data_IF_604757296334
#
_entry.id   IF_604757296334
#
_cell.length_a   1.000
_cell.length_b   1.000
_cell.length_c   1.000
_cell.angle_alpha   90.00
_cell.angle_beta   90.00
_cell.angle_gamma   90.00
#
_symmetry.space_group_name_H-M   'P 1'
#
loop_
_entity.id
_entity.type
_entity.pdbx_description
1 polymer ?
#
# COMPACT_ATOMS: atom_id res chain seq x y z
N UNK A 1 -14.70 -38.92 -8.98
CA UNK A 1 -15.27 -37.55 -8.18
C UNK A 1 -14.01 -37.51 -7.19
N UNK A 2 -13.17 -38.37 -6.51
CA UNK A 2 -12.05 -37.57 -5.60
C UNK A 2 -11.07 -36.93 -6.28
N UNK A 3 -10.31 -37.05 -7.71
CA UNK A 3 -9.72 -36.46 -8.55
C UNK A 3 -10.35 -35.28 -9.06
N UNK A 4 -11.33 -34.92 -9.46
CA UNK A 4 -12.12 -33.93 -9.67
C UNK A 4 -11.25 -32.75 -8.05
N UNK A 5 -11.79 -33.16 -7.14
CA UNK A 5 -11.80 -32.07 -5.73
C UNK A 5 -10.12 -31.87 -5.98
N UNK A 6 -9.50 -32.56 -6.33
CA UNK A 6 -7.72 -32.33 -6.15
C UNK A 6 -7.32 -31.02 -6.98
N UNK A 7 -8.03 -31.51 -7.80
CA UNK A 7 -7.54 -30.48 -9.26
C UNK A 7 -8.40 -29.16 -9.34
N UNK A 8 -9.63 -29.26 -8.37
CA UNK A 8 -10.20 -27.98 -8.49
C UNK A 8 -9.15 -27.19 -6.73
N UNK A 9 -8.78 -28.13 -5.85
CA UNK A 9 -8.21 -27.61 -5.01
C UNK A 9 -6.68 -26.70 -5.62
N UNK A 10 -6.29 -27.58 -6.25
CA UNK A 10 -4.65 -26.68 -6.95
C UNK A 10 -4.72 -25.97 -7.96
N UNK A 11 -5.95 -25.39 -8.56
CA UNK A 11 -6.42 -24.54 -8.98
C UNK A 11 -6.11 -23.52 -8.08
N UNK A 12 -7.40 -23.49 -7.13
CA UNK A 12 -7.46 -22.29 -5.99
C UNK A 12 -6.25 -21.73 -5.23
N UNK A 13 -5.09 -23.04 -5.29
CA UNK A 13 -3.77 -22.12 -4.91
C UNK A 13 -2.62 -21.24 -5.69
N UNK A 14 -3.16 -21.90 -7.27
CA UNK A 14 -2.01 -21.08 -7.98
C UNK A 14 -2.83 -19.48 -8.61
N UNK A 15 -4.14 -19.33 -7.96
CA UNK A 15 -4.62 -18.04 -7.67
C UNK A 15 -3.80 -16.89 -7.18
N UNK A 16 -3.67 -17.88 -5.95
CA UNK A 16 -3.51 -16.12 -4.81
C UNK A 16 -1.87 -15.95 -5.02
N UNK A 17 -1.25 -17.07 -5.21
CA UNK A 17 0.25 -16.30 -5.35
C UNK A 17 0.09 -15.39 -6.98
N UNK A 18 -0.59 -15.75 -8.03
CA UNK A 18 -0.33 -14.14 -9.04
C UNK A 18 -0.45 -13.25 -8.78
N UNK A 19 -1.76 -12.85 -7.54
CA UNK A 19 -2.21 -11.78 -7.11
C UNK A 19 -1.07 -10.73 -6.85
N UNK A 20 -0.39 -11.62 -5.96
CA UNK A 20 0.60 -10.60 -4.57
C UNK A 20 2.21 -10.51 -5.86
N UNK A 21 1.62 -11.52 -6.93
CA UNK A 21 3.28 -11.08 -8.01
C UNK A 21 2.72 -9.96 -8.77
N UNK A 22 1.48 -9.24 -8.65
CA UNK A 22 0.91 -8.38 -9.63
C UNK A 22 1.20 -7.08 -8.70
N UNK A 23 0.83 -7.47 -7.76
CA UNK A 23 1.04 -6.07 -6.87
C UNK A 23 2.65 -5.70 -6.37
N UNK A 24 3.47 -6.50 -6.90
CA UNK A 24 5.02 -6.34 -6.90
C UNK A 24 5.46 -5.86 -7.66
N UNK A 25 4.83 -6.07 -9.22
CA UNK A 25 5.64 -5.73 -10.52
C UNK A 25 4.91 -4.65 -11.06
N UNK A 26 4.15 -3.85 -10.34
CA UNK A 26 3.55 -2.51 -11.56
C UNK A 26 3.69 -0.87 -10.42
N UNK A 27 3.92 -0.11 -10.81
CA UNK A 27 3.01 1.20 -10.36
C UNK A 27 2.00 1.30 -9.89
N UNK A 28 1.54 1.85 -8.73
CA UNK A 28 0.45 1.97 -8.56
C UNK A 28 -0.18 3.66 -8.28
N UNK A 29 -1.15 3.84 -9.34
CA UNK A 29 -1.48 5.50 -9.19
C UNK A 29 -2.83 5.61 -8.33
N UNK A 30 -2.84 6.76 -7.36
CA UNK A 30 -3.77 6.87 -6.57
C UNK A 30 -4.75 7.57 -7.16
N UNK A 31 -5.68 6.94 -6.74
CA UNK A 31 -7.29 7.50 -8.02
C UNK A 31 -7.90 8.24 -6.60
N UNK A 32 -7.95 7.43 -5.66
CA UNK A 32 -9.33 8.26 -4.52
C UNK A 32 -8.41 7.78 -3.53
N UNK A 33 -8.20 8.64 -1.84
CA UNK A 33 -8.01 8.46 -0.56
C UNK A 33 -9.04 8.71 0.12
N UNK A 34 -9.22 7.79 1.15
CA UNK A 34 -10.28 7.69 2.22
C UNK A 34 -9.73 7.16 3.27
N UNK A 35 -9.48 7.72 4.67
CA UNK A 35 -8.98 7.47 6.19
C UNK A 35 -9.92 7.70 6.87
N UNK A 36 -9.90 6.87 7.90
CA UNK A 36 -11.03 7.27 8.89
C UNK A 36 -12.49 6.99 8.41
N UNK A 37 -12.97 6.46 7.67
CA UNK A 37 -13.84 6.77 6.61
C UNK A 37 -14.24 8.34 6.14
N UNK A 38 -13.24 8.90 6.09
CA UNK A 38 -13.59 10.57 5.31
C UNK A 38 -12.68 10.20 3.56
N UNK A 39 -13.51 10.47 2.95
CA UNK A 39 -13.10 11.09 1.43
C UNK A 39 -11.90 12.42 1.77
N UNK A 40 -10.99 12.21 1.53
CA UNK A 40 -9.72 13.56 1.09
C UNK A 40 -9.61 13.61 -0.03
N UNK A 41 -9.95 14.70 -0.19
CA UNK A 41 -9.88 15.68 -2.06
C UNK A 41 -8.56 15.79 -2.32
N UNK A 42 -8.09 15.10 -3.52
CA UNK A 42 -6.64 15.25 -4.13
C UNK A 42 -6.67 17.04 -4.60
N UNK A 43 -5.44 17.45 -3.77
CA UNK A 43 -5.63 18.70 -4.43
C UNK A 43 -5.39 18.43 -6.15
N UNK A 44 -5.96 19.95 -6.85
CA UNK A 44 -5.75 19.87 -8.46
C UNK A 44 -4.60 21.15 -8.59
N UNK A 45 -3.19 20.83 -8.63
CA UNK A 45 -1.94 21.59 -8.74
C UNK A 45 -0.64 20.86 -9.18
N UNK A 46 0.30 21.58 -9.57
CA UNK A 46 1.20 21.46 -10.42
C UNK A 46 2.43 20.78 -9.25
N UNK A 47 2.12 21.20 -7.54
CA UNK A 47 2.97 20.75 -6.73
C UNK A 47 2.96 19.62 -6.30
N UNK A 48 1.75 18.71 -6.39
CA UNK A 48 1.71 17.33 -5.88
C UNK A 48 1.99 16.00 -7.02
N UNK A 49 2.48 16.77 -8.14
CA UNK A 49 2.58 15.70 -9.23
C UNK A 49 1.81 14.37 -9.59
N UNK A 50 2.49 13.47 -9.70
CA UNK A 50 1.43 12.15 -9.84
C UNK A 50 2.00 11.49 -8.54
N UNK A 51 0.83 11.32 -8.26
CA UNK A 51 0.52 10.11 -6.95
C UNK A 51 0.66 8.87 -7.05
N UNK A 52 1.74 8.14 -6.41
CA UNK A 52 1.91 6.82 -6.96
C UNK A 52 2.65 6.55 -5.75
N UNK A 53 2.82 4.85 -5.81
CA UNK A 53 3.36 3.49 -4.58
C UNK A 53 3.80 2.37 -5.77
N UNK A 54 5.14 2.19 -5.37
CA UNK A 54 5.76 1.15 -5.69
C UNK A 54 6.06 0.07 -4.16
N UNK A 55 6.03 -1.15 -4.55
CA UNK A 55 6.60 -2.65 -3.86
C UNK A 55 7.47 -3.06 -4.95
N UNK A 56 8.82 -3.30 -4.02
CA UNK A 56 9.70 -4.30 -4.17
C UNK A 56 9.98 -4.79 -3.17
N UNK A 57 10.41 -6.05 -3.36
CA UNK A 57 11.60 -7.56 -2.78
C UNK A 57 12.64 -7.24 -2.94
N UNK A 58 13.75 -7.28 -1.86
CA UNK A 58 15.18 -7.41 -1.59
C UNK A 58 15.39 -8.94 -2.17
N UNK A 59 16.49 -9.48 -1.68
CA UNK A 59 17.01 -10.75 -2.04
C UNK A 59 16.59 -11.01 -0.82
N UNK A 60 16.88 -11.05 0.61
CA UNK A 60 16.56 -11.25 1.74
C UNK A 60 15.13 -11.65 2.05
N UNK A 61 14.20 -11.66 1.29
CA UNK A 61 12.40 -11.63 1.42
C UNK A 61 11.74 -10.44 2.02
N UNK A 62 12.69 -9.26 2.36
CA UNK A 62 12.05 -8.11 2.66
C UNK A 62 11.04 -7.45 2.18
N UNK A 63 10.28 -6.94 2.52
CA UNK A 63 9.27 -6.15 1.16
C UNK A 63 9.57 -4.57 2.00
N UNK A 64 9.62 -3.78 0.82
CA UNK A 64 9.57 -2.34 1.61
C UNK A 64 8.66 -1.61 0.08
N UNK A 65 8.15 -0.63 0.27
CA UNK A 65 7.55 0.41 -0.38
C UNK A 65 8.47 2.00 -1.09
N UNK A 66 8.08 2.16 -1.51
CA UNK A 66 8.14 3.69 -2.08
C UNK A 66 6.48 4.81 -2.09
N UNK A 67 6.26 5.63 -1.94
CA UNK A 67 5.22 6.49 -2.53
C UNK A 67 5.68 7.67 -2.83
N UNK A 68 4.75 8.57 -3.71
CA UNK A 68 5.35 9.72 -4.14
C UNK A 68 3.98 10.93 -3.68
N UNK A 69 4.57 12.22 -3.29
CA UNK A 69 3.38 12.83 -3.03
C UNK A 69 4.51 14.40 -3.42
N UNK A 70 4.43 15.35 -2.71
CA UNK A 70 4.94 16.72 -2.42
C UNK A 70 6.60 16.00 -2.25
N UNK A 71 6.81 15.03 -1.71
CA UNK A 71 8.18 14.15 -1.51
C UNK A 71 7.66 12.97 -1.19
N UNK A 72 8.74 12.02 -1.24
CA UNK A 72 8.94 10.27 -1.05
C UNK A 72 8.99 9.83 0.40
N UNK A 73 8.10 8.92 0.50
CA UNK A 73 8.05 7.79 1.51
C UNK A 73 8.70 6.59 0.98
N UNK A 74 9.05 6.09 2.32
CA UNK A 74 9.79 4.97 2.06
C UNK A 74 9.54 4.17 3.59
N UNK A 75 9.38 2.67 3.48
CA UNK A 75 9.37 2.35 4.52
C UNK A 75 9.45 0.72 4.31
N UNK A 76 8.63 -0.15 5.62
CA UNK A 76 8.72 -1.51 5.42
C UNK A 76 7.01 -2.31 5.48
N UNK A 77 6.78 -3.28 4.61
CA UNK A 77 5.93 -3.99 4.04
C UNK A 77 6.24 -5.59 5.64
N UNK A 78 4.94 -5.64 6.13
CA UNK A 78 5.03 -6.65 6.65
C UNK A 78 3.45 -7.40 6.34
N UNK A 79 3.71 -8.80 5.78
CA UNK A 79 2.63 -9.63 4.82
C UNK A 79 2.09 -10.27 5.94
N UNK A 80 0.90 -9.76 6.23
CA UNK A 80 -0.27 -10.24 7.63
C UNK A 80 -0.49 -11.97 6.62
N UNK A 81 -0.64 -12.14 5.43
CA UNK A 81 -1.42 -13.25 4.97
C UNK A 81 -1.42 -13.25 3.47
N UNK A 82 -1.58 -14.39 2.59
CA UNK A 82 -1.18 -13.79 1.03
C UNK A 82 -2.32 -13.02 0.50
N UNK A 83 -2.97 -12.26 1.03
CA UNK A 83 -4.07 -11.09 0.87
C UNK A 83 -4.08 -10.11 1.43
N UNK A 84 -3.20 -10.10 2.27
CA UNK A 84 -3.10 -8.44 3.40
C UNK A 84 -1.42 -8.46 3.62
N UNK A 85 -1.29 -7.51 3.45
CA UNK A 85 0.14 -6.59 4.51
C UNK A 85 -0.33 -5.25 4.96
N UNK A 86 0.93 -5.04 6.00
CA UNK A 86 0.94 -3.48 6.76
C UNK A 86 2.04 -3.24 6.60
N UNK A 87 1.68 -1.57 6.27
CA UNK A 87 2.95 -0.34 6.39
C UNK A 87 3.99 -0.40 7.70
N UNK A 88 5.15 -0.34 7.78
CA UNK A 88 5.69 -0.08 9.31
C UNK A 88 6.95 0.37 9.12
N UNK A 89 7.66 1.07 10.16
CA UNK A 89 8.91 1.62 9.99
C UNK A 89 9.28 3.03 8.77
N UNK A 90 8.10 3.72 8.14
CA UNK A 90 8.40 4.63 7.36
C UNK A 90 8.61 5.91 7.78
N UNK A 91 9.44 6.08 6.65
CA UNK A 91 9.70 7.79 7.04
C UNK A 91 9.49 8.31 5.37
N UNK A 92 9.74 9.88 6.13
CA UNK A 92 10.04 10.85 4.57
C UNK A 92 8.51 11.48 4.73
N UNK A 93 8.14 12.07 3.31
CA UNK A 93 7.06 13.25 3.03
C UNK A 93 7.33 14.64 3.67
N UNK A 94 6.89 14.96 3.10
CA UNK A 94 6.72 16.60 4.18
C UNK A 94 7.67 17.67 3.40
N UNK A 95 7.31 17.92 2.30
CA UNK A 95 8.10 19.00 1.79
C UNK A 95 7.31 20.23 0.44
N UNK A 96 5.67 19.85 1.08
CA UNK A 96 4.95 20.87 0.32
C UNK A 96 5.18 21.81 0.58
N UNK A 97 4.68 23.17 -0.41
CA UNK A 97 4.78 24.53 -0.32
C UNK A 97 3.41 25.10 0.07
N UNK A 98 2.40 24.59 -0.88
CA UNK A 98 1.10 24.96 -0.56
C UNK A 98 0.32 24.26 0.71
N UNK A 99 -0.99 24.94 1.40
CA UNK A 99 -1.16 24.67 2.81
C UNK A 99 -2.17 23.31 2.45
N UNK A 100 -3.01 23.64 1.05
CA UNK A 100 -4.09 22.25 0.93
C UNK A 100 -3.20 21.26 0.50
N UNK A 101 -1.92 21.06 -0.20
CA UNK A 101 -0.97 19.95 -0.22
C UNK A 101 -0.11 19.30 1.10
N UNK A 102 0.18 20.03 2.29
CA UNK A 102 0.39 19.98 3.39
C UNK A 102 -0.61 19.27 4.17
N UNK A 103 -1.89 19.65 3.91
CA UNK A 103 -2.95 18.79 4.63
C UNK A 103 -3.31 17.34 3.68
N UNK A 104 -3.05 17.47 2.32
CA UNK A 104 -3.14 16.40 1.56
C UNK A 104 -2.13 15.58 2.17
N UNK A 105 -1.28 15.50 1.88
CA UNK A 105 0.53 14.67 2.62
C UNK A 105 0.25 14.11 3.72
N UNK A 106 0.19 14.86 4.96
CA UNK A 106 -0.13 14.50 6.21
C UNK A 106 -1.57 13.26 6.05
N UNK A 107 -2.24 13.70 5.52
CA UNK A 107 -3.55 12.32 5.35
C UNK A 107 -3.08 11.50 4.38
N UNK A 108 -2.00 11.28 3.82
CA UNK A 108 -1.83 10.58 2.75
C UNK A 108 -0.49 9.67 3.38
N UNK A 109 0.32 10.28 4.59
CA UNK A 109 0.85 9.65 5.01
C UNK A 109 -0.20 8.90 6.57
N UNK A 110 -0.88 8.84 6.56
CA UNK A 110 -1.75 8.80 7.66
C UNK A 110 -2.33 7.73 7.37
N UNK A 111 -2.64 7.07 5.92
CA UNK A 111 -2.81 5.92 5.19
C UNK A 111 -1.84 5.06 5.49
N UNK A 112 -0.69 4.97 5.40
CA UNK A 112 0.47 4.28 5.85
C UNK A 112 0.53 3.80 7.27
N UNK A 113 -0.18 5.00 8.27
CA UNK A 113 -0.30 4.14 9.46
C UNK A 113 0.39 5.17 10.16
N UNK A 114 0.75 5.38 11.56
CA UNK A 114 1.71 5.86 12.22
C UNK A 114 2.91 5.24 12.22
N UNK A 115 3.81 5.94 11.21
CA UNK A 115 5.29 4.86 11.36
C UNK A 115 6.15 4.61 12.29
N UNK A 116 5.49 3.31 13.65
CA UNK A 116 5.73 2.72 14.45
C UNK A 116 6.58 1.31 14.33
N UNK A 117 7.48 1.51 15.21
CA UNK A 117 8.98 0.44 15.06
C UNK A 117 8.14 -0.81 15.43
N UNK A 118 6.75 -1.00 15.44
CA UNK A 118 6.33 -2.71 16.21
C UNK A 118 5.88 -3.17 15.19
N UNK A 119 5.73 -2.74 14.02
CA UNK A 119 4.61 -3.57 13.17
C UNK A 119 3.45 -3.93 13.20
N UNK A 120 2.64 -3.17 13.97
CA UNK A 120 1.58 -4.14 14.50
C UNK A 120 0.31 -3.18 13.97
N UNK A 121 -0.32 -4.10 13.43
CA UNK A 121 -1.36 -2.97 12.33
C UNK A 121 -2.60 -2.71 13.48
N UNK A 122 -2.95 -1.53 13.41
CA UNK A 122 -3.45 -0.55 14.43
C UNK A 122 -4.73 -0.88 13.51
N UNK A 123 -5.40 -1.37 14.43
CA UNK A 123 -7.01 -1.73 14.42
C UNK A 123 -7.57 -2.35 12.90
N UNK A 124 -7.09 -3.72 13.11
CA UNK A 124 -7.90 -4.10 11.55
C UNK A 124 -8.52 -3.12 10.63
N UNK A 125 -7.67 -2.88 9.56
CA UNK A 125 -8.47 -2.14 8.69
C UNK A 125 -7.24 -2.90 7.24
N UNK A 126 -8.18 -4.10 7.43
CA UNK A 126 -7.84 -4.64 5.52
C UNK A 126 -7.56 -4.12 4.60
N UNK A 127 -6.66 -3.70 3.98
CA UNK A 127 -6.44 -3.66 2.90
C UNK A 127 -7.19 -4.81 2.13
N UNK A 128 -8.18 -4.73 1.52
CA UNK A 128 -9.00 -5.51 0.96
C UNK A 128 -8.81 -4.86 -0.38
N UNK A 129 -7.97 -5.98 -1.39
CA UNK A 129 -8.17 -5.62 -2.76
C UNK A 129 -9.15 -5.78 -3.30
N UNK A 130 -10.04 -5.12 -3.92
CA UNK A 130 -11.33 -4.92 -4.41
C UNK A 130 -10.71 -4.93 -6.05
N UNK A 131 -11.77 -6.32 -6.55
CA UNK A 131 -11.75 -6.63 -7.99
C UNK A 131 -12.50 -5.90 -8.81
#
# INVERSE_FOLDING_TARGET
MKKLITLLFLFCFSFIWAQNLQIMTHEWVLTDLKVDGETIEIPENEELGELWMKIYEEPEGFFWFEAQSCDTYLGFLNWVNESAFSFFDFGGGYSCELEENEYFDAKYAEFYGYGGMSGEPLRHYPIKCVS
#
